data_IF_878703119540
#
_entry.id   IF_878703119540
#
_cell.length_a   1.000
_cell.length_b   1.000
_cell.length_c   1.000
_cell.angle_alpha   90.00
_cell.angle_beta   90.00
_cell.angle_gamma   90.00
#
_symmetry.space_group_name_H-M   'P 1'
#
loop_
_entity.id
_entity.type
_entity.pdbx_description
1 polymer ?
2 non-polymer ?
3 non-polymer ?
4 non-polymer ?
5 non-polymer ?
6 water ?
#
# COMPACT_ATOMS: atom_id res chain seq x y z
N UNK A 3 1.70 25.68 7.47
CA UNK A 3 2.19 24.43 8.09
C UNK A 3 0.99 23.70 8.68
N UNK A 4 0.01 23.33 7.85
CA UNK A 4 -1.18 22.65 8.29
C UNK A 4 -0.78 21.20 8.66
N UNK A 5 -1.45 20.66 9.62
CA UNK A 5 -1.18 19.33 10.11
C UNK A 5 -1.86 18.27 9.26
N UNK A 6 -1.39 17.05 9.44
CA UNK A 6 -1.82 15.91 8.61
C UNK A 6 -3.35 15.79 8.68
N UNK A 7 -3.93 15.79 9.87
CA UNK A 7 -5.38 15.50 10.00
C UNK A 7 -6.16 16.62 9.31
N UNK A 8 -5.65 17.87 9.39
CA UNK A 8 -6.28 18.99 8.68
C UNK A 8 -6.25 18.78 7.19
N UNK A 9 -5.09 18.43 6.65
CA UNK A 9 -4.97 18.15 5.22
C UNK A 9 -5.87 17.02 4.77
N UNK A 10 -5.97 15.96 5.56
CA UNK A 10 -6.74 14.78 5.14
C UNK A 10 -8.19 15.20 4.91
N UNK A 11 -8.69 16.21 5.65
CA UNK A 11 -10.09 16.65 5.56
C UNK A 11 -10.24 17.74 4.51
N UNK A 12 -9.25 18.59 4.32
CA UNK A 12 -9.40 19.84 3.56
C UNK A 12 -8.65 19.86 2.24
N UNK A 13 -7.50 19.16 2.09
CA UNK A 13 -6.70 19.30 0.88
C UNK A 13 -7.49 18.75 -0.29
N UNK A 14 -7.56 19.51 -1.37
CA UNK A 14 -8.32 19.13 -2.57
C UNK A 14 -9.81 19.28 -2.36
N UNK A 15 -10.25 19.76 -1.22
CA UNK A 15 -11.65 19.63 -0.77
C UNK A 15 -12.19 20.96 -0.27
N UNK A 16 -11.86 22.03 -0.97
CA UNK A 16 -12.54 23.31 -0.74
C UNK A 16 -14.05 23.15 -0.98
N UNK A 17 -14.86 23.91 -0.27
CA UNK A 17 -16.31 23.82 -0.49
C UNK A 17 -16.64 24.16 -1.95
N UNK A 18 -17.73 23.55 -2.44
CA UNK A 18 -18.11 23.75 -3.86
C UNK A 18 -18.31 25.24 -4.12
N UNK A 19 -17.82 25.70 -5.25
CA UNK A 19 -17.88 27.12 -5.62
C UNK A 19 -19.36 27.58 -5.80
N UNK A 20 -20.19 26.82 -6.53
CA UNK A 20 -21.53 27.26 -6.91
C UNK A 20 -22.49 27.19 -5.72
N UNK A 21 -22.42 26.09 -4.96
CA UNK A 21 -23.46 25.75 -3.96
C UNK A 21 -22.92 25.84 -2.53
N UNK A 22 -21.60 25.91 -2.34
CA UNK A 22 -21.00 25.78 -1.02
C UNK A 22 -20.99 24.38 -0.46
N UNK A 23 -21.48 23.36 -1.17
CA UNK A 23 -21.49 21.99 -0.60
C UNK A 23 -20.14 21.67 0.07
N UNK A 24 -20.22 21.32 1.34
CA UNK A 24 -18.99 21.13 2.13
C UNK A 24 -18.26 19.86 1.74
N UNK A 25 -18.92 18.87 1.21
CA UNK A 25 -18.31 17.63 0.75
C UNK A 25 -18.27 17.67 -0.76
N UNK A 26 -17.17 17.19 -1.32
CA UNK A 26 -17.02 17.10 -2.79
C UNK A 26 -18.20 16.33 -3.39
N UNK A 27 -18.91 16.87 -4.40
CA UNK A 27 -19.94 16.11 -5.07
C UNK A 27 -19.36 14.82 -5.71
N UNK A 28 -20.24 13.89 -5.97
CA UNK A 28 -19.93 12.67 -6.77
C UNK A 28 -20.28 13.05 -8.20
N UNK A 29 -19.27 13.25 -9.02
CA UNK A 29 -19.45 13.63 -10.43
C UNK A 29 -19.61 12.35 -11.21
N UNK A 30 -20.78 11.76 -11.14
CA UNK A 30 -21.15 10.56 -11.85
C UNK A 30 -21.58 10.94 -13.26
N UNK A 31 -20.57 11.23 -14.07
CA UNK A 31 -20.72 11.80 -15.42
C UNK A 31 -19.62 11.18 -16.29
N UNK A 32 -19.90 10.99 -17.56
CA UNK A 32 -18.81 10.58 -18.48
C UNK A 32 -18.18 11.80 -19.12
N UNK A 33 -18.94 12.87 -19.33
CA UNK A 33 -18.46 13.96 -20.22
C UNK A 33 -18.94 15.30 -19.74
N UNK A 34 -18.49 16.32 -20.43
CA UNK A 34 -18.52 17.75 -19.95
C UNK A 34 -18.78 18.64 -21.15
N UNK A 35 -19.73 19.53 -21.01
CA UNK A 35 -20.04 20.51 -22.03
C UNK A 35 -18.88 21.49 -22.19
N UNK A 36 -18.49 21.78 -23.42
CA UNK A 36 -17.44 22.76 -23.78
C UNK A 36 -18.10 24.01 -24.35
N UNK A 37 -17.52 25.17 -24.07
CA UNK A 37 -18.01 26.47 -24.56
C UNK A 37 -17.26 26.80 -25.87
N UNK A 38 -17.81 26.31 -26.96
CA UNK A 38 -17.09 26.26 -28.25
C UNK A 38 -16.08 25.10 -28.20
N UNK A 39 -15.63 24.68 -29.37
CA UNK A 39 -14.70 23.54 -29.44
C UNK A 39 -13.39 23.88 -28.71
N UNK A 40 -13.02 23.07 -27.72
CA UNK A 40 -11.82 23.28 -26.87
C UNK A 40 -12.04 24.28 -25.76
N UNK A 41 -13.25 24.84 -25.61
CA UNK A 41 -13.54 25.78 -24.52
C UNK A 41 -13.83 25.03 -23.25
N UNK A 42 -12.80 24.49 -22.57
CA UNK A 42 -13.10 23.57 -21.43
C UNK A 42 -13.61 24.40 -20.27
N UNK A 43 -14.57 23.86 -19.56
CA UNK A 43 -14.99 24.45 -18.29
C UNK A 43 -14.21 23.84 -17.15
N UNK A 44 -13.48 24.64 -16.43
CA UNK A 44 -12.71 24.17 -15.31
C UNK A 44 -11.69 23.13 -15.69
N UNK A 45 -11.34 23.04 -16.98
CA UNK A 45 -10.31 22.11 -17.42
C UNK A 45 -10.84 20.69 -17.65
N UNK A 46 -12.16 20.46 -17.60
CA UNK A 46 -12.70 19.10 -17.74
C UNK A 46 -13.22 18.84 -19.15
N UNK A 47 -13.06 17.60 -19.59
CA UNK A 47 -13.44 17.21 -20.96
C UNK A 47 -14.00 15.79 -21.02
N UNK A 48 -13.44 14.86 -20.26
CA UNK A 48 -13.91 13.46 -20.35
C UNK A 48 -13.44 12.74 -19.10
N UNK A 49 -14.31 11.96 -18.45
CA UNK A 49 -14.00 11.45 -17.10
C UNK A 49 -12.79 10.54 -17.05
N UNK A 50 -12.52 9.73 -18.06
CA UNK A 50 -11.26 8.92 -18.03
C UNK A 50 -10.05 9.86 -17.88
N UNK A 51 -10.04 10.94 -18.63
CA UNK A 51 -8.94 11.91 -18.65
C UNK A 51 -8.78 12.59 -17.28
N UNK A 52 -9.90 13.10 -16.78
CA UNK A 52 -9.98 13.71 -15.43
C UNK A 52 -11.45 13.84 -15.04
N UNK A 53 -11.70 13.62 -13.77
CA UNK A 53 -13.07 13.71 -13.19
C UNK A 53 -12.93 14.51 -11.90
N UNK A 54 -13.82 15.50 -11.59
CA UNK A 54 -13.57 16.40 -10.48
C UNK A 54 -13.53 15.64 -9.14
N UNK A 55 -14.34 14.59 -8.95
CA UNK A 55 -14.26 13.86 -7.69
C UNK A 55 -12.87 13.16 -7.61
N UNK A 56 -12.44 12.52 -8.69
CA UNK A 56 -11.13 11.84 -8.71
C UNK A 56 -10.01 12.87 -8.51
N UNK A 57 -10.12 14.09 -9.05
CA UNK A 57 -9.10 15.12 -8.86
C UNK A 57 -8.97 15.46 -7.36
N UNK A 58 -10.10 15.55 -6.68
CA UNK A 58 -10.08 15.85 -5.23
C UNK A 58 -9.26 14.78 -4.49
N UNK A 59 -9.53 13.51 -4.77
CA UNK A 59 -8.78 12.39 -4.13
C UNK A 59 -7.31 12.48 -4.49
N UNK A 60 -7.01 12.76 -5.73
CA UNK A 60 -5.61 12.81 -6.24
C UNK A 60 -4.87 13.96 -5.53
N UNK A 61 -5.50 15.13 -5.43
CA UNK A 61 -4.89 16.30 -4.75
C UNK A 61 -4.73 16.05 -3.26
N UNK A 62 -5.68 15.40 -2.64
CA UNK A 62 -5.57 15.08 -1.20
C UNK A 62 -4.36 14.12 -0.98
N UNK A 63 -4.29 13.04 -1.73
CA UNK A 63 -3.18 12.08 -1.60
C UNK A 63 -1.84 12.78 -1.84
N UNK A 64 -1.73 13.62 -2.84
CA UNK A 64 -0.49 14.39 -3.08
C UNK A 64 -0.16 15.19 -1.84
N UNK A 65 -1.14 15.86 -1.23
CA UNK A 65 -0.85 16.66 -0.02
C UNK A 65 -0.35 15.77 1.12
N UNK A 66 -0.95 14.62 1.31
CA UNK A 66 -0.61 13.78 2.47
C UNK A 66 0.78 13.13 2.35
N UNK A 67 1.19 12.81 1.13
CA UNK A 67 2.53 12.24 0.86
C UNK A 67 3.56 13.33 0.60
N UNK A 68 3.16 14.58 0.48
CA UNK A 68 4.07 15.67 0.16
C UNK A 68 4.56 15.58 -1.27
N UNK A 69 3.75 15.13 -2.20
CA UNK A 69 4.15 15.06 -3.60
C UNK A 69 3.55 16.19 -4.42
N UNK A 70 3.91 16.25 -5.70
CA UNK A 70 3.38 17.28 -6.63
C UNK A 70 2.12 16.78 -7.33
N UNK A 71 1.92 15.48 -7.47
CA UNK A 71 0.85 14.94 -8.32
C UNK A 71 0.42 13.61 -7.73
N UNK A 72 -0.86 13.44 -7.59
CA UNK A 72 -1.48 12.14 -7.30
C UNK A 72 -2.26 11.62 -8.48
N UNK A 73 -2.39 10.31 -8.59
CA UNK A 73 -3.18 9.65 -9.66
C UNK A 73 -3.90 8.46 -9.05
N UNK A 74 -5.20 8.38 -9.26
CA UNK A 74 -6.04 7.32 -8.70
C UNK A 74 -6.44 6.30 -9.76
N UNK A 75 -6.43 5.03 -9.35
CA UNK A 75 -6.60 3.89 -10.25
C UNK A 75 -7.64 2.92 -9.72
N UNK A 76 -8.03 1.99 -10.57
CA UNK A 76 -9.15 1.06 -10.34
C UNK A 76 -8.86 0.06 -9.23
N UNK A 77 -7.60 -0.12 -8.90
CA UNK A 77 -7.14 -1.03 -7.85
C UNK A 77 -5.65 -0.70 -7.57
N UNK A 78 -5.11 -1.20 -6.47
CA UNK A 78 -3.67 -1.17 -6.22
C UNK A 78 -2.91 -1.79 -7.39
N UNK A 79 -3.38 -2.95 -7.83
CA UNK A 79 -2.67 -3.65 -8.93
C UNK A 79 -2.69 -2.78 -10.19
N UNK A 80 -3.77 -2.04 -10.46
CA UNK A 80 -3.80 -1.20 -11.65
C UNK A 80 -2.86 0.00 -11.53
N UNK A 81 -2.67 0.52 -10.35
CA UNK A 81 -1.65 1.56 -10.09
C UNK A 81 -0.27 0.97 -10.41
N UNK A 82 0.02 -0.22 -9.91
CA UNK A 82 1.30 -0.89 -10.16
C UNK A 82 1.48 -1.07 -11.66
N UNK A 83 0.47 -1.58 -12.38
CA UNK A 83 0.56 -1.87 -13.81
C UNK A 83 0.79 -0.60 -14.59
N UNK A 84 0.09 0.47 -14.30
CA UNK A 84 0.28 1.72 -15.03
C UNK A 84 1.69 2.25 -14.75
N UNK A 85 2.12 2.19 -13.52
CA UNK A 85 3.49 2.63 -13.16
C UNK A 85 4.53 1.91 -14.01
N UNK A 86 4.49 0.59 -13.99
CA UNK A 86 5.50 -0.24 -14.67
C UNK A 86 5.40 -0.09 -16.19
N UNK A 87 4.20 0.07 -16.74
CA UNK A 87 4.05 0.26 -18.22
C UNK A 87 4.71 1.58 -18.58
N UNK A 88 4.66 2.57 -17.69
CA UNK A 88 5.19 3.92 -17.93
C UNK A 88 6.71 3.89 -17.85
N UNK A 89 7.30 3.31 -16.80
CA UNK A 89 8.75 3.52 -16.50
C UNK A 89 9.60 2.41 -17.11
N UNK A 90 9.04 1.30 -17.56
CA UNK A 90 9.78 0.15 -18.09
C UNK A 90 9.44 -0.05 -19.55
N UNK A 91 10.26 -0.85 -20.21
CA UNK A 91 10.02 -1.29 -21.60
C UNK A 91 10.77 -2.61 -21.70
N UNK A 92 10.59 -3.37 -22.85
CA UNK A 92 11.36 -4.60 -23.06
C UNK A 92 12.87 -4.32 -22.92
N UNK A 93 13.55 -5.22 -22.23
CA UNK A 93 14.99 -5.15 -22.04
C UNK A 93 15.38 -4.57 -20.69
N UNK A 94 14.44 -3.96 -19.99
CA UNK A 94 14.71 -3.31 -18.69
C UNK A 94 14.72 -4.38 -17.60
N UNK A 95 15.23 -4.01 -16.45
CA UNK A 95 15.33 -4.89 -15.25
C UNK A 95 14.72 -4.19 -14.07
N UNK A 96 14.10 -4.94 -13.20
CA UNK A 96 13.51 -4.47 -11.92
C UNK A 96 14.09 -5.24 -10.76
N UNK A 97 14.42 -4.58 -9.67
CA UNK A 97 14.67 -5.24 -8.38
C UNK A 97 13.38 -5.17 -7.58
N UNK A 98 12.91 -6.32 -7.11
CA UNK A 98 11.70 -6.41 -6.26
C UNK A 98 12.11 -7.01 -4.91
N UNK A 99 11.23 -6.88 -3.91
CA UNK A 99 11.52 -7.45 -2.61
C UNK A 99 11.47 -8.98 -2.61
N UNK A 100 12.17 -9.56 -1.63
CA UNK A 100 12.13 -11.03 -1.41
C UNK A 100 10.96 -11.40 -0.49
N UNK A 101 10.15 -10.45 -0.10
CA UNK A 101 8.87 -10.68 0.63
C UNK A 101 7.92 -9.59 0.24
N UNK A 102 6.85 -9.89 -0.45
CA UNK A 102 6.01 -8.84 -1.04
C UNK A 102 4.64 -9.39 -1.30
N UNK A 103 3.69 -8.50 -1.47
CA UNK A 103 2.32 -8.93 -1.82
C UNK A 103 2.39 -9.91 -3.03
N UNK A 104 1.71 -11.06 -2.95
CA UNK A 104 1.76 -12.05 -4.03
C UNK A 104 1.30 -11.47 -5.34
N UNK A 105 0.36 -10.54 -5.37
CA UNK A 105 -0.06 -9.92 -6.65
C UNK A 105 1.03 -9.12 -7.31
N UNK A 106 1.84 -8.42 -6.53
CA UNK A 106 2.98 -7.70 -7.07
C UNK A 106 3.90 -8.70 -7.78
N UNK A 107 4.27 -9.76 -7.10
CA UNK A 107 5.12 -10.83 -7.64
C UNK A 107 4.47 -11.33 -8.93
N UNK A 108 3.20 -11.66 -8.87
CA UNK A 108 2.48 -12.25 -10.02
C UNK A 108 2.54 -11.27 -11.19
N UNK A 109 2.28 -9.97 -10.98
CA UNK A 109 2.27 -9.01 -12.12
C UNK A 109 3.65 -8.96 -12.76
N UNK A 110 4.69 -8.87 -11.94
CA UNK A 110 6.07 -8.74 -12.47
C UNK A 110 6.47 -10.06 -13.17
N UNK A 111 6.32 -11.22 -12.52
CA UNK A 111 6.88 -12.50 -13.01
C UNK A 111 5.99 -13.09 -14.09
N UNK A 112 4.68 -12.90 -14.05
CA UNK A 112 3.76 -13.62 -14.96
C UNK A 112 3.28 -12.72 -16.09
N UNK A 113 3.41 -11.41 -15.97
CA UNK A 113 2.98 -10.48 -17.05
C UNK A 113 4.21 -9.69 -17.58
N UNK A 114 4.91 -8.99 -16.73
CA UNK A 114 5.95 -8.12 -17.27
C UNK A 114 7.16 -8.93 -17.81
N UNK A 115 7.44 -10.08 -17.24
CA UNK A 115 8.56 -10.93 -17.75
C UNK A 115 8.28 -11.34 -19.18
N UNK A 116 7.05 -11.76 -19.48
CA UNK A 116 6.57 -12.19 -20.83
C UNK A 116 6.69 -11.00 -21.79
N UNK A 117 6.62 -9.79 -21.27
CA UNK A 117 6.71 -8.52 -22.03
C UNK A 117 8.14 -7.99 -22.02
N UNK A 118 9.11 -8.80 -21.61
CA UNK A 118 10.53 -8.57 -21.79
C UNK A 118 11.25 -7.85 -20.64
N UNK A 119 10.63 -7.77 -19.45
CA UNK A 119 11.28 -7.12 -18.28
C UNK A 119 11.89 -8.19 -17.41
N UNK A 120 13.18 -8.13 -17.20
CA UNK A 120 13.87 -9.06 -16.28
C UNK A 120 13.70 -8.54 -14.85
N UNK A 121 13.91 -9.42 -13.89
CA UNK A 121 13.75 -9.08 -12.49
C UNK A 121 14.59 -9.99 -11.61
N UNK A 122 14.87 -9.49 -10.43
CA UNK A 122 15.47 -10.24 -9.32
C UNK A 122 14.80 -9.85 -8.04
N UNK A 123 14.56 -10.81 -7.16
CA UNK A 123 14.05 -10.55 -5.81
C UNK A 123 15.24 -10.50 -4.85
N UNK A 124 15.30 -9.47 -4.06
CA UNK A 124 16.46 -9.13 -3.20
C UNK A 124 15.94 -8.90 -1.81
N UNK A 125 16.78 -9.19 -0.83
CA UNK A 125 16.53 -8.77 0.56
C UNK A 125 16.76 -7.26 0.69
N UNK A 126 15.70 -6.45 0.65
CA UNK A 126 15.85 -4.98 0.71
C UNK A 126 16.29 -4.50 2.08
N UNK A 127 16.24 -5.35 3.09
CA UNK A 127 16.76 -5.03 4.44
C UNK A 127 18.29 -5.07 4.40
N UNK A 128 18.88 -5.57 3.32
CA UNK A 128 20.39 -5.70 3.17
C UNK A 128 20.85 -4.79 2.06
N UNK A 129 21.24 -3.53 2.35
CA UNK A 129 21.61 -2.61 1.29
C UNK A 129 22.73 -3.11 0.36
N UNK A 130 23.68 -3.93 0.87
CA UNK A 130 24.73 -4.53 0.02
C UNK A 130 24.11 -5.41 -1.06
N UNK A 131 23.11 -6.23 -0.71
CA UNK A 131 22.49 -7.12 -1.67
C UNK A 131 21.83 -6.20 -2.70
N UNK A 132 21.19 -5.11 -2.27
CA UNK A 132 20.47 -4.22 -3.22
C UNK A 132 21.51 -3.61 -4.18
N UNK A 133 22.59 -3.04 -3.64
CA UNK A 133 23.63 -2.37 -4.47
C UNK A 133 24.20 -3.38 -5.47
N UNK A 134 24.47 -4.63 -5.06
CA UNK A 134 25.10 -5.58 -6.04
C UNK A 134 24.09 -6.13 -7.02
N UNK A 135 22.78 -5.97 -6.77
CA UNK A 135 21.75 -6.52 -7.67
C UNK A 135 21.52 -5.55 -8.85
N UNK A 136 21.99 -4.32 -8.74
CA UNK A 136 21.84 -3.31 -9.81
C UNK A 136 22.55 -3.88 -11.05
N UNK A 137 21.87 -3.80 -12.14
CA UNK A 137 22.36 -4.11 -13.48
C UNK A 137 22.33 -2.84 -14.32
N UNK A 138 23.06 -2.81 -15.43
CA UNK A 138 23.05 -1.63 -16.29
C UNK A 138 21.65 -1.32 -16.81
N UNK A 139 20.81 -2.36 -16.95
CA UNK A 139 19.40 -2.26 -17.41
C UNK A 139 18.41 -1.89 -16.28
N UNK A 140 18.81 -1.88 -15.00
CA UNK A 140 17.87 -1.64 -13.89
C UNK A 140 17.21 -0.26 -13.98
N UNK A 141 15.90 -0.22 -14.08
CA UNK A 141 15.14 1.08 -14.15
C UNK A 141 14.56 1.45 -12.82
N UNK A 142 14.31 0.51 -11.90
CA UNK A 142 13.67 0.80 -10.64
C UNK A 142 13.97 -0.26 -9.60
N UNK A 143 13.98 0.20 -8.35
CA UNK A 143 13.96 -0.65 -7.16
C UNK A 143 12.58 -0.52 -6.54
N UNK A 144 11.90 -1.64 -6.42
CA UNK A 144 10.52 -1.70 -5.88
C UNK A 144 10.58 -2.13 -4.42
N UNK A 145 10.20 -1.26 -3.52
CA UNK A 145 10.30 -1.45 -2.05
C UNK A 145 8.93 -1.57 -1.42
N UNK A 146 8.70 -2.62 -0.65
CA UNK A 146 7.60 -2.59 0.35
C UNK A 146 8.31 -2.44 1.70
N UNK A 147 7.79 -1.62 2.60
CA UNK A 147 8.26 -1.60 4.01
C UNK A 147 7.15 -1.00 4.85
N UNK A 148 6.68 -1.70 5.90
CA UNK A 148 6.96 -3.11 6.16
C UNK A 148 6.49 -4.05 5.04
N UNK A 149 7.15 -5.21 4.86
CA UNK A 149 6.81 -6.16 3.77
C UNK A 149 5.53 -6.92 4.11
N UNK A 150 4.85 -7.37 3.07
CA UNK A 150 3.63 -8.19 3.21
C UNK A 150 4.01 -9.64 2.92
N UNK A 151 4.03 -10.58 3.89
CA UNK A 151 3.41 -10.46 5.22
C UNK A 151 4.37 -10.48 6.42
N UNK A 152 5.68 -10.60 6.17
CA UNK A 152 6.64 -10.77 7.29
C UNK A 152 6.91 -9.46 8.05
N UNK A 153 6.54 -8.31 7.49
CA UNK A 153 6.78 -7.00 8.11
C UNK A 153 8.27 -6.72 8.26
N UNK A 154 9.07 -7.12 7.28
CA UNK A 154 10.48 -6.73 7.25
C UNK A 154 10.58 -5.27 6.84
N UNK A 155 11.68 -4.65 7.24
CA UNK A 155 11.91 -3.20 7.15
C UNK A 155 13.07 -2.90 6.20
N UNK A 156 12.88 -1.90 5.35
CA UNK A 156 13.88 -1.41 4.39
C UNK A 156 14.11 0.07 4.70
N UNK A 157 15.35 0.45 4.68
CA UNK A 157 15.77 1.87 4.94
C UNK A 157 15.58 2.68 3.64
N UNK A 158 14.47 3.40 3.57
CA UNK A 158 14.05 4.12 2.34
C UNK A 158 15.18 5.08 1.93
N UNK A 159 15.66 5.89 2.85
CA UNK A 159 16.66 6.93 2.53
C UNK A 159 17.92 6.24 1.97
N UNK A 160 18.34 5.13 2.58
CA UNK A 160 19.52 4.40 2.11
C UNK A 160 19.29 3.87 0.69
N UNK A 161 18.14 3.26 0.45
CA UNK A 161 17.88 2.63 -0.86
C UNK A 161 17.68 3.72 -1.92
N UNK A 162 17.17 4.89 -1.54
CA UNK A 162 17.03 6.02 -2.47
C UNK A 162 18.41 6.38 -2.99
N UNK A 163 19.39 6.49 -2.11
CA UNK A 163 20.75 6.85 -2.57
C UNK A 163 21.30 5.78 -3.50
N UNK A 164 21.08 4.49 -3.24
CA UNK A 164 21.56 3.42 -4.12
C UNK A 164 20.86 3.51 -5.50
N UNK A 165 19.55 3.67 -5.51
CA UNK A 165 18.79 3.79 -6.76
C UNK A 165 19.32 4.98 -7.57
N UNK A 166 19.47 6.14 -6.92
CA UNK A 166 19.78 7.38 -7.64
C UNK A 166 21.22 7.32 -8.20
N UNK A 167 22.11 6.71 -7.45
CA UNK A 167 23.50 6.54 -7.93
C UNK A 167 23.47 5.75 -9.23
N UNK A 168 22.55 4.80 -9.40
CA UNK A 168 22.42 4.00 -10.63
C UNK A 168 21.48 4.64 -11.68
N UNK A 169 21.03 5.86 -11.47
CA UNK A 169 20.06 6.54 -12.38
C UNK A 169 18.77 5.69 -12.47
N UNK A 170 18.38 5.02 -11.37
CA UNK A 170 17.15 4.23 -11.28
C UNK A 170 16.13 4.97 -10.40
N UNK A 171 14.85 4.63 -10.54
CA UNK A 171 13.84 5.21 -9.64
C UNK A 171 13.68 4.35 -8.40
N UNK A 172 13.40 4.97 -7.25
CA UNK A 172 12.97 4.25 -6.05
C UNK A 172 11.46 4.33 -5.95
N UNK A 173 10.80 3.18 -6.00
CA UNK A 173 9.34 3.04 -5.83
C UNK A 173 9.09 2.47 -4.45
N UNK A 174 8.25 3.10 -3.63
CA UNK A 174 7.88 2.56 -2.32
C UNK A 174 6.38 2.33 -2.29
N UNK A 175 6.02 1.09 -2.13
CA UNK A 175 4.63 0.67 -1.86
C UNK A 175 4.40 0.91 -0.38
N UNK A 176 3.68 2.01 -0.10
CA UNK A 176 3.48 2.52 1.28
C UNK A 176 2.10 2.09 1.80
N UNK A 177 1.53 1.05 1.24
CA UNK A 177 0.20 0.54 1.59
C UNK A 177 0.08 0.22 3.08
N UNK A 178 0.98 -0.56 3.64
CA UNK A 178 0.87 -1.04 5.05
C UNK A 178 1.05 0.13 6.01
N UNK A 179 1.99 1.03 5.77
CA UNK A 179 2.25 2.10 6.73
C UNK A 179 1.21 3.22 6.63
N UNK A 180 0.82 3.54 5.39
CA UNK A 180 0.02 4.72 5.05
C UNK A 180 0.83 6.00 5.22
N UNK A 181 0.36 7.10 4.61
CA UNK A 181 1.05 8.39 4.71
C UNK A 181 1.06 8.93 6.11
N UNK A 182 0.15 8.43 6.97
CA UNK A 182 0.12 8.88 8.38
C UNK A 182 1.36 8.38 9.11
N UNK A 183 1.85 7.21 8.79
CA UNK A 183 3.00 6.63 9.56
C UNK A 183 4.33 6.84 8.82
N UNK A 184 4.33 6.97 7.50
CA UNK A 184 5.59 6.94 6.76
C UNK A 184 5.42 7.78 5.50
N UNK A 185 6.42 8.58 5.16
CA UNK A 185 6.32 9.49 4.00
C UNK A 185 7.53 9.26 3.10
N UNK A 186 7.49 8.26 2.22
CA UNK A 186 8.68 7.92 1.45
C UNK A 186 9.24 9.05 0.60
N UNK A 187 8.41 9.90 0.02
CA UNK A 187 8.97 10.99 -0.84
C UNK A 187 9.91 11.85 -0.01
N UNK A 188 9.64 12.07 1.28
CA UNK A 188 10.44 12.92 2.17
C UNK A 188 11.84 12.30 2.41
N UNK A 189 12.00 11.01 2.11
CA UNK A 189 13.27 10.24 2.31
C UNK A 189 13.93 9.95 0.94
N UNK A 190 13.43 10.53 -0.13
CA UNK A 190 14.04 10.43 -1.46
C UNK A 190 13.39 9.43 -2.40
N UNK A 191 12.30 8.78 -2.03
CA UNK A 191 11.55 7.97 -3.01
C UNK A 191 11.08 8.85 -4.16
N UNK A 192 11.03 8.27 -5.35
CA UNK A 192 10.49 8.92 -6.55
C UNK A 192 8.98 8.71 -6.68
N UNK A 193 8.50 7.55 -6.32
CA UNK A 193 7.10 7.17 -6.52
C UNK A 193 6.65 6.49 -5.26
N UNK A 194 5.44 6.83 -4.80
CA UNK A 194 4.74 6.08 -3.76
C UNK A 194 3.58 5.38 -4.43
N UNK A 195 3.41 4.12 -4.15
CA UNK A 195 2.27 3.29 -4.56
C UNK A 195 1.42 3.01 -3.36
N UNK A 196 0.09 3.04 -3.53
CA UNK A 196 -0.84 2.51 -2.52
C UNK A 196 -1.86 1.62 -3.16
N UNK A 197 -2.21 0.54 -2.46
CA UNK A 197 -3.57 -0.02 -2.53
C UNK A 197 -4.41 0.83 -1.60
N UNK A 198 -5.24 1.72 -2.12
CA UNK A 198 -6.18 2.50 -1.28
C UNK A 198 -7.28 1.61 -0.71
N UNK A 199 -7.37 0.39 -1.17
CA UNK A 199 -8.31 -0.60 -0.67
C UNK A 199 -8.08 -0.78 0.83
N UNK A 200 -6.84 -0.58 1.27
CA UNK A 200 -6.42 -0.97 2.65
C UNK A 200 -6.67 0.21 3.58
N UNK A 201 -5.70 0.73 4.27
CA UNK A 201 -5.91 1.74 5.31
C UNK A 201 -6.52 3.06 4.82
N UNK A 202 -6.22 3.50 3.58
CA UNK A 202 -6.72 4.81 3.12
C UNK A 202 -8.26 4.78 3.04
N UNK A 203 -8.86 3.88 2.25
CA UNK A 203 -10.31 3.74 2.28
C UNK A 203 -10.79 3.33 3.66
N UNK A 204 -10.12 2.33 4.27
CA UNK A 204 -10.24 2.04 5.69
C UNK A 204 -11.42 1.17 6.10
N UNK A 205 -12.32 0.82 5.18
CA UNK A 205 -13.60 0.19 5.61
C UNK A 205 -13.93 -1.06 4.81
N UNK A 206 -12.91 -1.67 4.15
CA UNK A 206 -13.08 -2.91 3.38
C UNK A 206 -14.26 -2.84 2.42
N UNK A 207 -14.45 -1.67 1.79
CA UNK A 207 -15.65 -1.45 0.97
C UNK A 207 -15.33 -0.74 -0.34
N UNK A 208 -14.06 -0.61 -0.75
CA UNK A 208 -13.74 0.05 -2.06
C UNK A 208 -12.33 -0.36 -2.51
N UNK A 209 -12.26 -1.05 -3.65
CA UNK A 209 -10.97 -1.46 -4.23
C UNK A 209 -10.48 -0.27 -5.04
N UNK A 210 -9.24 0.10 -4.80
CA UNK A 210 -8.66 1.23 -5.49
C UNK A 210 -7.16 1.29 -5.30
N UNK A 211 -6.51 2.07 -6.16
CA UNK A 211 -5.05 2.29 -6.07
C UNK A 211 -4.68 3.74 -6.25
N UNK A 212 -3.45 4.06 -5.95
CA UNK A 212 -2.95 5.40 -6.20
C UNK A 212 -1.45 5.39 -6.42
N UNK A 213 -1.00 6.42 -7.14
CA UNK A 213 0.42 6.77 -7.29
C UNK A 213 0.58 8.23 -6.80
N UNK A 214 1.64 8.53 -6.11
CA UNK A 214 2.02 9.92 -5.85
C UNK A 214 3.48 10.11 -6.21
N UNK A 215 3.81 11.23 -6.87
CA UNK A 215 5.19 11.48 -7.29
C UNK A 215 5.68 12.84 -6.82
N UNK A 216 7.00 12.93 -6.75
CA UNK A 216 7.72 14.19 -6.44
C UNK A 216 7.96 15.04 -7.68
N UNK A 217 8.11 14.41 -8.82
CA UNK A 217 8.57 15.06 -10.06
C UNK A 217 7.41 15.27 -11.03
N UNK A 218 7.15 16.52 -11.38
CA UNK A 218 5.94 16.85 -12.19
C UNK A 218 6.03 16.17 -13.56
N UNK A 219 7.21 16.04 -14.17
CA UNK A 219 7.30 15.37 -15.48
C UNK A 219 6.98 13.91 -15.39
N UNK A 220 7.48 13.22 -14.37
CA UNK A 220 7.11 11.80 -14.25
C UNK A 220 5.58 11.75 -14.03
N UNK A 221 5.01 12.67 -13.23
CA UNK A 221 3.59 12.74 -13.04
C UNK A 221 2.84 12.84 -14.38
N UNK A 222 3.31 13.68 -15.29
CA UNK A 222 2.67 13.80 -16.63
C UNK A 222 2.85 12.55 -17.44
N UNK A 223 3.98 11.85 -17.37
CA UNK A 223 4.09 10.56 -18.11
C UNK A 223 3.14 9.53 -17.54
N UNK A 224 3.02 9.42 -16.21
CA UNK A 224 2.04 8.54 -15.61
C UNK A 224 0.66 8.94 -16.02
N UNK A 225 0.34 10.25 -16.01
CA UNK A 225 -1.03 10.69 -16.32
C UNK A 225 -1.36 10.30 -17.76
N UNK A 226 -0.39 10.38 -18.66
CA UNK A 226 -0.64 9.96 -20.07
C UNK A 226 -1.08 8.50 -20.09
N UNK A 227 -0.51 7.65 -19.26
CA UNK A 227 -0.87 6.21 -19.20
C UNK A 227 -2.20 6.01 -18.46
N UNK A 228 -2.44 6.79 -17.40
CA UNK A 228 -3.76 6.79 -16.74
C UNK A 228 -4.86 7.02 -17.79
N UNK A 229 -4.71 8.06 -18.62
CA UNK A 229 -5.69 8.40 -19.66
C UNK A 229 -5.73 7.32 -20.76
N UNK A 230 -4.56 6.88 -21.20
CA UNK A 230 -4.44 6.09 -22.44
C UNK A 230 -4.85 4.63 -22.19
N UNK A 231 -4.38 4.08 -21.07
CA UNK A 231 -4.70 2.70 -20.67
C UNK A 231 -6.04 2.68 -19.89
N UNK A 232 -6.42 3.80 -19.26
CA UNK A 232 -7.76 3.95 -18.72
C UNK A 232 -8.07 3.15 -17.49
N UNK A 233 -7.13 2.81 -16.63
CA UNK A 233 -7.42 1.98 -15.46
C UNK A 233 -7.74 2.90 -14.28
N UNK A 234 -8.73 3.73 -14.45
CA UNK A 234 -9.04 4.83 -13.51
C UNK A 234 -9.94 4.31 -12.37
N UNK A 235 -9.81 4.97 -11.22
CA UNK A 235 -10.82 4.90 -10.16
C UNK A 235 -12.08 5.64 -10.65
N UNK A 236 -13.22 4.98 -10.52
CA UNK A 236 -14.48 5.65 -10.81
C UNK A 236 -14.82 6.65 -9.70
N UNK A 237 -15.69 7.62 -10.00
CA UNK A 237 -15.92 8.72 -9.08
C UNK A 237 -16.52 8.31 -7.73
N UNK A 238 -17.44 7.33 -7.72
CA UNK A 238 -18.04 6.94 -6.42
C UNK A 238 -17.00 6.22 -5.57
N UNK A 239 -16.19 5.31 -6.17
CA UNK A 239 -15.12 4.65 -5.42
C UNK A 239 -14.12 5.70 -4.94
N UNK A 240 -13.73 6.66 -5.77
CA UNK A 240 -12.80 7.71 -5.38
C UNK A 240 -13.37 8.47 -4.19
N UNK A 241 -14.68 8.73 -4.25
CA UNK A 241 -15.38 9.50 -3.19
C UNK A 241 -15.36 8.74 -1.87
N UNK A 242 -15.58 7.44 -1.90
CA UNK A 242 -15.56 6.64 -0.66
C UNK A 242 -14.14 6.56 -0.14
N UNK A 243 -13.15 6.44 -1.03
CA UNK A 243 -11.73 6.40 -0.58
C UNK A 243 -11.44 7.70 0.12
N UNK A 244 -11.81 8.84 -0.45
CA UNK A 244 -11.58 10.16 0.11
C UNK A 244 -12.33 10.25 1.46
N UNK A 245 -13.55 9.75 1.55
CA UNK A 245 -14.26 9.75 2.86
C UNK A 245 -13.47 8.98 3.90
N UNK A 246 -12.96 7.82 3.54
CA UNK A 246 -12.13 7.00 4.44
C UNK A 246 -10.92 7.77 4.92
N UNK A 247 -10.26 8.49 4.01
CA UNK A 247 -9.00 9.22 4.33
C UNK A 247 -9.22 10.21 5.45
N UNK A 248 -10.42 10.78 5.57
CA UNK A 248 -10.71 11.75 6.62
C UNK A 248 -10.48 11.21 8.01
N UNK A 249 -10.62 9.93 8.23
CA UNK A 249 -10.43 9.33 9.56
C UNK A 249 -9.12 8.53 9.62
N UNK A 250 -8.23 8.60 8.66
CA UNK A 250 -7.00 7.79 8.70
C UNK A 250 -6.26 7.98 10.02
N UNK A 251 -6.04 9.23 10.43
CA UNK A 251 -5.27 9.47 11.66
C UNK A 251 -5.87 8.76 12.87
N UNK A 252 -7.16 9.00 13.12
CA UNK A 252 -7.78 8.43 14.32
C UNK A 252 -7.89 6.92 14.19
N UNK A 253 -8.11 6.38 13.01
CA UNK A 253 -8.13 4.94 12.85
C UNK A 253 -6.75 4.36 13.11
N UNK A 254 -5.73 4.89 12.42
CA UNK A 254 -4.37 4.32 12.55
C UNK A 254 -3.93 4.39 14.01
N UNK A 255 -4.16 5.51 14.68
CA UNK A 255 -3.83 5.60 16.14
C UNK A 255 -4.37 4.36 16.84
N UNK A 256 -5.61 4.02 16.61
CA UNK A 256 -6.22 2.92 17.35
C UNK A 256 -5.71 1.58 16.81
N UNK A 257 -5.49 1.43 15.49
CA UNK A 257 -4.89 0.21 14.95
C UNK A 257 -3.56 -0.05 15.67
N UNK A 258 -2.74 0.96 15.83
CA UNK A 258 -1.37 0.81 16.42
C UNK A 258 -1.48 0.42 17.89
N UNK A 259 -2.36 1.09 18.61
CA UNK A 259 -2.54 0.77 20.05
C UNK A 259 -3.11 -0.66 20.20
N UNK A 260 -4.08 -1.05 19.39
CA UNK A 260 -4.66 -2.41 19.49
C UNK A 260 -3.64 -3.46 19.09
N UNK A 261 -2.85 -3.18 18.05
CA UNK A 261 -1.81 -4.13 17.60
C UNK A 261 -0.78 -4.30 18.71
N UNK A 262 -0.38 -3.24 19.40
CA UNK A 262 0.63 -3.39 20.48
C UNK A 262 0.13 -4.32 21.59
N UNK A 263 -1.16 -4.22 21.92
CA UNK A 263 -1.81 -5.07 22.92
C UNK A 263 -1.85 -6.52 22.42
N UNK A 264 -2.21 -6.72 21.16
CA UNK A 264 -2.27 -8.08 20.57
C UNK A 264 -0.87 -8.71 20.58
N UNK A 265 0.15 -7.93 20.26
CA UNK A 265 1.55 -8.44 20.28
C UNK A 265 1.88 -8.90 21.71
N UNK A 266 1.53 -8.13 22.71
CA UNK A 266 1.76 -8.54 24.14
C UNK A 266 1.09 -9.89 24.42
N UNK A 267 -0.12 -10.12 23.94
CA UNK A 267 -0.84 -11.39 24.15
C UNK A 267 -0.13 -12.53 23.41
N UNK A 268 0.43 -12.30 22.26
CA UNK A 268 1.02 -13.37 21.42
C UNK A 268 2.41 -13.74 21.96
N UNK A 269 3.21 -12.76 22.37
CA UNK A 269 4.61 -12.99 22.83
C UNK A 269 4.58 -13.88 24.08
N UNK A 270 5.31 -14.98 24.05
CA UNK A 270 5.27 -15.94 25.16
C UNK A 270 4.04 -16.84 25.23
N UNK A 271 2.95 -16.66 24.42
CA UNK A 271 1.85 -17.65 24.36
C UNK A 271 2.53 -18.98 24.01
N UNK A 272 2.26 -20.07 24.74
CA UNK A 272 2.95 -21.34 24.51
C UNK A 272 2.73 -21.97 23.13
N UNK A 273 1.69 -21.58 22.38
CA UNK A 273 1.45 -22.21 21.04
C UNK A 273 2.15 -21.35 19.95
N UNK A 274 2.68 -20.20 20.31
CA UNK A 274 3.20 -19.25 19.30
C UNK A 274 4.72 -19.36 19.26
N UNK A 275 5.30 -19.65 18.12
CA UNK A 275 6.77 -19.85 17.98
C UNK A 275 7.45 -18.49 17.84
N UNK A 276 6.84 -17.56 17.13
CA UNK A 276 7.51 -16.29 16.74
C UNK A 276 6.44 -15.23 16.47
N UNK A 277 6.68 -14.00 16.93
CA UNK A 277 5.77 -12.85 16.62
C UNK A 277 6.57 -11.82 15.82
N UNK A 278 5.95 -11.37 14.71
CA UNK A 278 6.56 -10.43 13.76
C UNK A 278 5.79 -9.12 13.90
N UNK A 279 6.47 -8.12 14.37
CA UNK A 279 5.89 -6.78 14.53
C UNK A 279 7.03 -5.80 14.54
N UNK A 280 7.00 -4.72 13.75
CA UNK A 280 8.16 -3.81 13.71
C UNK A 280 8.46 -3.10 15.01
N UNK A 281 7.50 -3.04 15.92
CA UNK A 281 7.70 -2.36 17.23
C UNK A 281 8.43 -3.22 18.25
N UNK A 282 8.61 -4.50 17.98
CA UNK A 282 9.34 -5.35 18.95
C UNK A 282 10.80 -4.99 18.83
N UNK A 283 11.49 -4.75 19.96
CA UNK A 283 12.87 -4.29 19.84
C UNK A 283 13.81 -5.28 19.12
N UNK A 284 13.51 -6.58 19.19
CA UNK A 284 14.36 -7.60 18.53
C UNK A 284 13.87 -7.89 17.13
N UNK A 285 12.82 -7.24 16.64
CA UNK A 285 12.40 -7.48 15.26
C UNK A 285 13.49 -6.99 14.35
N UNK A 286 13.81 -7.73 13.28
CA UNK A 286 14.87 -7.29 12.36
C UNK A 286 14.48 -5.94 11.78
N UNK A 287 15.35 -4.95 11.90
CA UNK A 287 15.06 -3.62 11.33
C UNK A 287 14.27 -2.71 12.23
N UNK A 288 14.04 -3.10 13.48
CA UNK A 288 13.36 -2.24 14.49
C UNK A 288 13.92 -0.81 14.49
N UNK A 289 15.23 -0.61 14.54
CA UNK A 289 15.85 0.75 14.66
C UNK A 289 15.56 1.56 13.40
N UNK A 290 15.53 0.92 12.24
CA UNK A 290 15.16 1.63 10.99
C UNK A 290 13.70 2.03 11.11
N UNK A 291 12.82 1.14 11.57
CA UNK A 291 11.39 1.47 11.71
C UNK A 291 11.22 2.65 12.63
N UNK A 292 11.97 2.71 13.75
CA UNK A 292 11.84 3.83 14.69
C UNK A 292 12.21 5.13 13.96
N UNK A 293 13.18 5.12 13.08
CA UNK A 293 13.61 6.41 12.49
C UNK A 293 12.67 6.82 11.34
N UNK A 294 12.01 5.89 10.65
CA UNK A 294 11.22 6.30 9.47
C UNK A 294 9.71 6.15 9.65
N UNK A 295 9.21 5.52 10.70
CA UNK A 295 7.76 5.34 10.94
C UNK A 295 7.37 6.08 12.21
N UNK A 296 6.21 6.77 12.19
CA UNK A 296 5.64 7.48 13.37
C UNK A 296 5.27 6.42 14.43
N UNK A 297 4.80 5.26 13.98
CA UNK A 297 4.32 4.12 14.82
C UNK A 297 4.38 2.90 13.96
N UNK A 298 4.09 1.74 14.51
CA UNK A 298 4.55 0.48 13.87
C UNK A 298 3.47 -0.30 13.18
N UNK A 299 2.26 0.25 13.10
CA UNK A 299 1.22 -0.26 12.25
C UNK A 299 0.25 -1.21 12.91
N UNK A 300 -0.79 -1.58 12.15
CA UNK A 300 -1.87 -2.44 12.61
C UNK A 300 -1.65 -3.91 12.28
N UNK A 301 -0.64 -4.22 11.48
CA UNK A 301 -0.39 -5.59 11.01
C UNK A 301 0.49 -6.32 11.98
N UNK A 302 0.12 -7.58 12.23
CA UNK A 302 0.91 -8.46 13.14
C UNK A 302 0.93 -9.84 12.47
N UNK A 303 2.09 -10.45 12.33
CA UNK A 303 2.17 -11.84 11.84
C UNK A 303 2.78 -12.70 12.92
N UNK A 304 2.48 -13.97 12.88
CA UNK A 304 3.07 -14.92 13.87
C UNK A 304 3.07 -16.32 13.31
N UNK A 305 4.01 -17.12 13.82
CA UNK A 305 4.22 -18.53 13.40
C UNK A 305 3.82 -19.48 14.57
N UNK A 306 2.99 -20.47 14.24
CA UNK A 306 2.48 -21.46 15.21
C UNK A 306 3.52 -22.55 15.41
N UNK A 307 3.72 -22.97 16.65
CA UNK A 307 4.61 -24.13 16.93
C UNK A 307 4.14 -25.39 16.23
N UNK A 308 2.83 -25.61 16.16
CA UNK A 308 2.27 -26.85 15.60
C UNK A 308 2.18 -26.84 14.08
N UNK A 309 2.85 -25.90 13.39
CA UNK A 309 3.00 -25.99 11.94
C UNK A 309 1.78 -25.48 11.18
N UNK A 310 1.69 -25.88 9.94
CA UNK A 310 0.58 -25.50 9.04
C UNK A 310 -0.74 -25.92 9.69
N UNK A 311 -0.81 -27.15 10.22
CA UNK A 311 -2.06 -27.69 10.78
C UNK A 311 -2.57 -26.70 11.85
N UNK A 312 -1.71 -26.23 12.75
CA UNK A 312 -2.10 -25.34 13.86
C UNK A 312 -2.51 -23.99 13.29
N UNK A 313 -1.75 -23.47 12.34
CA UNK A 313 -2.09 -22.14 11.73
C UNK A 313 -3.49 -22.18 11.09
N UNK A 314 -3.80 -23.20 10.31
CA UNK A 314 -5.11 -23.31 9.65
C UNK A 314 -6.22 -23.39 10.71
N UNK A 315 -5.96 -24.07 11.82
CA UNK A 315 -6.98 -24.19 12.90
C UNK A 315 -7.25 -22.83 13.53
N UNK A 316 -6.21 -22.03 13.79
CA UNK A 316 -6.40 -20.69 14.39
C UNK A 316 -7.27 -19.84 13.44
N UNK A 317 -6.89 -19.83 12.17
CA UNK A 317 -7.58 -19.04 11.15
C UNK A 317 -9.09 -19.36 11.17
N UNK A 318 -9.48 -20.62 11.34
CA UNK A 318 -10.90 -21.05 11.27
C UNK A 318 -11.67 -20.76 12.55
N UNK A 319 -10.97 -20.52 13.66
CA UNK A 319 -11.54 -20.54 15.01
C UNK A 319 -11.89 -19.12 15.54
N UNK A 320 -11.31 -18.06 14.98
CA UNK A 320 -11.63 -16.69 15.42
C UNK A 320 -13.11 -16.37 15.15
N UNK A 321 -13.72 -15.63 16.06
CA UNK A 321 -15.15 -15.24 15.98
C UNK A 321 -15.30 -13.73 15.82
N UNK A 322 -14.25 -12.95 16.05
CA UNK A 322 -14.28 -11.47 15.89
C UNK A 322 -13.38 -11.09 14.72
N UNK A 323 -12.12 -11.53 14.71
CA UNK A 323 -11.30 -11.51 13.50
C UNK A 323 -12.02 -12.33 12.42
N UNK A 324 -12.22 -11.76 11.24
CA UNK A 324 -12.90 -12.43 10.11
C UNK A 324 -11.82 -13.06 9.19
N UNK A 325 -12.00 -14.33 8.83
CA UNK A 325 -11.06 -15.02 7.90
C UNK A 325 -11.37 -14.58 6.48
N UNK A 326 -10.47 -13.80 5.91
CA UNK A 326 -10.66 -13.19 4.58
C UNK A 326 -9.35 -12.59 4.11
N UNK A 327 -9.19 -12.44 2.82
CA UNK A 327 -8.10 -11.64 2.26
C UNK A 327 -8.32 -10.16 2.63
N UNK A 328 -7.30 -9.38 2.40
CA UNK A 328 -7.31 -7.94 2.59
C UNK A 328 -6.90 -7.51 4.00
N UNK A 329 -6.80 -6.21 4.20
CA UNK A 329 -6.25 -5.64 5.45
C UNK A 329 -6.61 -4.16 5.50
N UNK A 330 -6.36 -3.52 6.64
CA UNK A 330 -6.49 -2.09 6.78
C UNK A 330 -7.92 -1.63 6.97
N UNK A 331 -8.85 -2.53 7.19
CA UNK A 331 -10.19 -2.15 7.54
C UNK A 331 -10.39 -1.94 9.03
N UNK A 332 -11.47 -1.25 9.33
CA UNK A 332 -11.87 -1.04 10.74
C UNK A 332 -12.14 -2.42 11.34
N UNK A 333 -12.63 -3.35 10.56
CA UNK A 333 -12.88 -4.69 11.08
C UNK A 333 -11.61 -5.53 11.06
N UNK A 334 -11.37 -6.28 12.10
CA UNK A 334 -10.19 -7.18 12.18
C UNK A 334 -10.28 -8.32 11.16
N UNK A 335 -9.16 -8.61 10.50
CA UNK A 335 -9.08 -9.71 9.53
C UNK A 335 -7.91 -10.61 9.91
N UNK A 336 -8.11 -11.89 9.60
CA UNK A 336 -7.07 -12.93 9.79
C UNK A 336 -6.96 -13.69 8.47
N UNK A 337 -5.75 -14.16 8.13
CA UNK A 337 -5.60 -15.06 6.98
C UNK A 337 -4.34 -15.91 7.12
N UNK A 338 -4.28 -16.91 6.24
CA UNK A 338 -3.11 -17.79 6.05
C UNK A 338 -2.48 -17.40 4.72
N UNK A 339 -1.42 -16.58 4.72
CA UNK A 339 -0.82 -16.17 3.45
C UNK A 339 -0.45 -17.32 2.52
N UNK A 340 0.06 -18.41 3.09
CA UNK A 340 0.57 -19.50 2.22
C UNK A 340 -0.51 -20.04 1.28
N UNK A 341 -1.75 -20.12 1.75
CA UNK A 341 -2.87 -20.67 0.94
C UNK A 341 -3.83 -19.56 0.39
N UNK A 342 -3.66 -18.35 0.84
CA UNK A 342 -4.56 -17.21 0.49
C UNK A 342 -3.76 -16.17 -0.30
N UNK A 343 -3.38 -15.04 0.29
CA UNK A 343 -2.84 -13.91 -0.50
C UNK A 343 -1.53 -14.29 -1.20
N UNK A 344 -0.81 -15.26 -0.67
CA UNK A 344 0.53 -15.58 -1.19
C UNK A 344 0.60 -17.00 -1.75
N UNK A 345 -0.53 -17.60 -2.07
CA UNK A 345 -0.53 -18.83 -2.87
C UNK A 345 0.25 -18.59 -4.19
N UNK A 346 0.18 -17.35 -4.73
CA UNK A 346 0.84 -16.94 -6.01
C UNK A 346 2.37 -16.91 -5.83
N UNK A 347 2.90 -17.01 -4.61
CA UNK A 347 4.39 -17.00 -4.42
C UNK A 347 4.93 -18.40 -4.10
N UNK A 348 4.08 -19.42 -3.95
CA UNK A 348 4.52 -20.77 -3.70
C UNK A 348 5.58 -21.16 -4.75
N UNK A 349 6.67 -21.78 -4.33
CA UNK A 349 7.71 -22.23 -5.25
C UNK A 349 8.69 -21.16 -5.69
N UNK A 350 8.55 -19.94 -5.21
CA UNK A 350 9.43 -18.80 -5.60
C UNK A 350 10.29 -18.41 -4.39
N UNK A 351 11.18 -17.44 -4.60
CA UNK A 351 11.94 -16.84 -3.50
C UNK A 351 11.05 -16.12 -2.50
N UNK A 352 9.79 -15.80 -2.89
CA UNK A 352 8.84 -15.08 -2.00
C UNK A 352 7.86 -16.01 -1.29
N UNK A 353 8.07 -17.35 -1.36
CA UNK A 353 7.21 -18.30 -0.65
C UNK A 353 7.19 -17.94 0.83
N UNK A 354 6.01 -17.97 1.43
CA UNK A 354 5.85 -17.61 2.86
C UNK A 354 5.86 -18.91 3.65
N UNK A 355 6.26 -18.88 4.92
CA UNK A 355 6.19 -20.09 5.76
C UNK A 355 4.73 -20.59 5.96
N UNK A 356 4.56 -21.90 5.90
CA UNK A 356 3.21 -22.50 5.96
C UNK A 356 2.68 -22.43 7.38
N UNK A 357 3.53 -22.11 8.36
CA UNK A 357 3.04 -22.02 9.77
C UNK A 357 2.69 -20.59 10.15
N UNK A 358 2.60 -19.69 9.18
CA UNK A 358 2.40 -18.26 9.47
C UNK A 358 0.94 -17.88 9.36
N UNK A 359 0.51 -17.05 10.32
CA UNK A 359 -0.81 -16.40 10.32
C UNK A 359 -0.58 -14.88 10.22
N UNK A 360 -1.36 -14.20 9.42
CA UNK A 360 -1.27 -12.73 9.30
C UNK A 360 -2.54 -12.14 9.92
N UNK A 361 -2.38 -11.16 10.79
CA UNK A 361 -3.49 -10.35 11.35
C UNK A 361 -3.47 -8.95 10.82
N UNK A 362 -4.66 -8.46 10.44
CA UNK A 362 -4.95 -7.02 10.35
C UNK A 362 -5.77 -6.69 11.58
N UNK A 363 -5.12 -6.11 12.56
CA UNK A 363 -5.80 -5.77 13.83
C UNK A 363 -6.65 -4.54 13.58
N UNK A 364 -7.94 -4.67 13.82
CA UNK A 364 -8.92 -3.61 13.55
C UNK A 364 -9.04 -2.69 14.74
N UNK A 365 -10.11 -1.89 14.76
CA UNK A 365 -10.34 -0.86 15.80
C UNK A 365 -11.46 -1.27 16.75
N UNK A 366 -11.82 -2.54 16.76
CA UNK A 366 -12.75 -3.07 17.77
C UNK A 366 -12.13 -2.90 19.18
N UNK A 367 -13.00 -3.02 20.18
CA UNK A 367 -12.58 -2.94 21.60
C UNK A 367 -11.49 -3.99 21.84
N UNK A 368 -10.35 -3.58 22.34
CA UNK A 368 -9.14 -4.42 22.31
C UNK A 368 -9.35 -5.72 23.13
N UNK A 369 -10.06 -5.67 24.25
CA UNK A 369 -10.19 -6.89 25.05
C UNK A 369 -10.92 -7.91 24.21
N UNK A 370 -11.87 -7.51 23.37
CA UNK A 370 -12.62 -8.49 22.56
C UNK A 370 -11.67 -9.17 21.57
N UNK A 371 -10.72 -8.42 21.00
CA UNK A 371 -9.75 -8.96 20.03
C UNK A 371 -8.78 -9.90 20.73
N UNK A 372 -8.25 -9.50 21.88
CA UNK A 372 -7.30 -10.34 22.62
C UNK A 372 -8.02 -11.63 23.04
N UNK A 373 -9.21 -11.51 23.60
CA UNK A 373 -9.94 -12.70 24.06
C UNK A 373 -10.24 -13.62 22.86
N UNK A 374 -10.57 -13.08 21.69
CA UNK A 374 -10.86 -13.89 20.51
C UNK A 374 -9.61 -14.64 20.11
N UNK A 375 -8.46 -13.99 20.06
CA UNK A 375 -7.23 -14.70 19.68
C UNK A 375 -6.92 -15.78 20.72
N UNK A 376 -7.05 -15.43 21.98
CA UNK A 376 -6.67 -16.42 23.03
C UNK A 376 -7.54 -17.67 22.91
N UNK A 377 -8.82 -17.58 22.65
CA UNK A 377 -9.66 -18.79 22.48
C UNK A 377 -9.28 -19.53 21.17
N UNK A 378 -8.94 -18.81 20.12
CA UNK A 378 -8.61 -19.46 18.84
C UNK A 378 -7.28 -20.23 18.97
N UNK A 379 -6.36 -19.76 19.80
CA UNK A 379 -5.00 -20.31 19.94
C UNK A 379 -5.04 -21.56 20.81
N UNK A 380 -6.07 -21.69 21.64
CA UNK A 380 -6.14 -22.79 22.65
C UNK A 380 -6.30 -24.10 21.89
N UNK A 381 -5.39 -25.10 22.05
CA UNK A 381 -5.39 -26.31 21.21
C UNK A 381 -6.49 -27.35 21.56
#
# INVERSE_FOLDING_TARGET
>A
MSYEGFETLAIHAGQEADAETGAVVVPIYQTSTYRQDGVGGLRGGYEYSRTANPTRTALEECLAALEGGVRGLAFASGMAAEDTLLRTIARPGDHLIIPNDAYGGTFRLVSKVFERWGVSWDAVDLSNPEAVRTAIRPETVAIWVETPTNPLLNIADIAALADIAHAADALLVVDNTFASPYLQRPLSLGADVVVHSTTKYLGGHSDVVGGALVVADAELGERLAFHQNSMGAVAGPFDAWLTLRGIKTLGVRMDRHCANAERVVEALVGHPEVAEVLYPGLPDHPGHKVAVDQMRAFGGMVSFRMRGGEEAALRVCAKTKVFTLAESLGGVESLIEHPGKMTHASTAGSLLEVPSDLVRLSVGIETVDDLVNDLLQALEPLEHHHHHH
#
